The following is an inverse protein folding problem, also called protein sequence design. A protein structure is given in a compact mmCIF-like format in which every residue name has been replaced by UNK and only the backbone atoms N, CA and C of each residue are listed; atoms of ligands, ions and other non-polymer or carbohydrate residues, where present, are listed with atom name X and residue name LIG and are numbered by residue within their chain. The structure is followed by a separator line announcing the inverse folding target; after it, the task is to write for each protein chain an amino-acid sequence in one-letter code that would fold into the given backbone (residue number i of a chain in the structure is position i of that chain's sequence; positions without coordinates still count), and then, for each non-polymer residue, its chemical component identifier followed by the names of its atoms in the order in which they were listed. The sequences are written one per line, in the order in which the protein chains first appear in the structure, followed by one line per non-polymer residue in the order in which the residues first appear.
data_IF_449382076136
#
_entry.id   IF_449382076136
#
_cell.length_a   1.000
_cell.length_b   1.000
_cell.length_c   1.000
_cell.angle_alpha   90.00
_cell.angle_beta   90.00
_cell.angle_gamma   90.00
#
_symmetry.space_group_name_H-M   'P 1'
#
loop_
_entity.id
_entity.type
_entity.pdbx_description
1 polymer ?
#
# COMPACT_ATOMS: atom_id res chain seq x y z
N UNK A 1 -20.72 13.85 -9.28
CA UNK A 1 -19.29 13.30 -8.61
C UNK A 1 -18.90 12.23 -9.51
N UNK A 2 -17.68 12.41 -9.62
CA UNK A 2 -16.97 11.52 -10.79
C UNK A 2 -16.30 10.39 -9.79
N UNK A 3 -16.16 8.78 -10.19
CA UNK A 3 -15.60 8.23 -9.99
C UNK A 3 -13.90 8.44 -10.00
N UNK A 4 -13.11 7.64 -8.65
CA UNK A 4 -11.23 7.80 -9.07
C UNK A 4 -11.19 7.12 -10.26
N UNK A 5 -12.11 6.03 -10.84
CA UNK A 5 -11.79 5.13 -11.50
C UNK A 5 -12.16 5.40 -12.59
N UNK A 6 -13.25 6.28 -12.86
CA UNK A 6 -13.95 7.23 -14.35
C UNK A 6 -13.45 8.87 -14.01
N UNK A 7 -12.42 9.45 -13.77
CA UNK A 7 -12.51 10.57 -13.52
C UNK A 7 -12.93 11.33 -14.44
N UNK A 8 -13.27 12.55 -14.32
CA UNK A 8 -14.22 13.63 -15.68
C UNK A 8 -12.59 13.61 -16.59
N UNK A 9 -13.17 14.42 -17.61
CA UNK A 9 -11.75 14.55 -18.85
C UNK A 9 -11.18 15.68 -18.24
N UNK A 10 -11.31 16.97 -17.27
CA UNK A 10 -10.89 17.74 -16.66
C UNK A 10 -9.99 17.42 -15.79
N UNK A 11 -10.31 16.42 -15.05
CA UNK A 11 -9.75 15.99 -13.80
C UNK A 11 -8.56 15.26 -14.56
N UNK A 12 -8.82 14.10 -15.47
CA UNK A 12 -7.86 13.31 -16.18
C UNK A 12 -6.16 14.34 -16.64
N UNK A 13 -6.99 15.53 -17.30
CA UNK A 13 -6.15 17.03 -18.05
C UNK A 13 -5.61 17.02 -16.71
N UNK A 14 -5.74 17.64 -15.35
CA UNK A 14 -5.05 18.24 -14.40
C UNK A 14 -4.26 16.72 -13.95
N UNK A 15 -4.85 15.84 -13.57
CA UNK A 15 -3.87 14.72 -13.32
C UNK A 15 -2.77 14.65 -13.84
N UNK A 16 -2.60 14.76 -15.23
CA UNK A 16 -1.70 14.30 -15.97
C UNK A 16 -0.47 16.02 -16.08
N UNK A 17 -1.28 16.73 -15.79
CA UNK A 17 -0.29 18.12 -15.34
C UNK A 17 0.24 17.43 -14.59
N UNK A 18 -0.25 17.21 -12.92
CA UNK A 18 -0.09 17.08 -12.23
C UNK A 18 1.58 15.57 -12.27
N UNK A 19 1.27 14.68 -12.96
CA UNK A 19 1.86 13.96 -12.93
C UNK A 19 3.91 14.42 -13.50
N UNK A 20 3.30 14.94 -14.78
CA UNK A 20 4.16 15.79 -15.33
C UNK A 20 5.34 16.88 -14.23
N UNK A 21 4.58 17.37 -13.04
CA UNK A 21 4.71 18.32 -12.23
C UNK A 21 5.59 17.61 -10.92
N UNK A 22 5.44 16.22 -10.70
CA UNK A 22 5.53 15.29 -9.87
C UNK A 22 7.32 15.05 -10.06
N UNK A 23 7.78 15.13 -11.20
CA UNK A 23 9.23 14.94 -11.56
C UNK A 23 9.82 13.52 -10.71
N UNK A 24 11.07 13.57 -10.73
CA UNK A 24 11.97 12.67 -10.04
C UNK A 24 11.42 12.00 -8.97
N UNK A 25 10.48 11.78 -8.33
CA UNK A 25 9.42 10.94 -6.78
C UNK A 25 9.08 10.17 -7.18
N UNK A 26 9.49 9.22 -6.30
CA UNK A 26 8.61 8.19 -6.21
C UNK A 26 6.94 7.99 -5.55
N UNK A 27 5.74 8.23 -6.17
CA UNK A 27 4.60 8.01 -5.42
C UNK A 27 4.08 7.26 -4.05
N UNK A 28 4.83 6.03 -4.87
CA UNK A 28 4.32 5.11 -3.65
C UNK A 28 5.16 4.87 -2.20
N UNK A 29 6.68 6.32 -2.32
CA UNK A 29 7.29 6.36 -0.91
C UNK A 29 7.81 7.85 -1.45
N UNK A 30 7.17 8.48 -1.17
CA UNK A 30 8.04 9.75 -1.21
C UNK A 30 9.58 10.28 -0.89
N UNK A 31 9.74 9.45 -0.22
CA UNK A 31 11.21 9.53 0.60
C UNK A 31 12.38 8.42 0.18
N UNK A 32 11.44 7.78 -1.45
CA UNK A 32 12.61 6.56 -1.46
C UNK A 32 12.91 7.55 -3.23
N UNK A 33 14.14 6.66 -3.80
CA UNK A 33 14.51 7.07 -5.18
C UNK A 33 13.58 6.50 -6.36
N UNK A 34 12.93 6.73 -7.15
CA UNK A 34 12.47 6.07 -8.41
C UNK A 34 13.23 5.10 -8.85
N UNK A 35 12.79 3.83 -9.82
CA UNK A 35 13.49 3.28 -10.66
C UNK A 35 13.52 3.63 -12.02
N UNK A 36 14.74 3.65 -12.03
CA UNK A 36 15.73 4.64 -13.26
C UNK A 36 15.41 3.52 -14.67
N UNK A 37 14.48 3.57 -15.27
CA UNK A 37 14.37 2.89 -16.68
C UNK A 37 15.54 1.86 -17.33
N UNK A 38 16.42 3.04 -17.33
CA UNK A 38 17.85 2.95 -18.51
C UNK A 38 18.98 2.51 -17.58
N UNK A 39 19.23 1.54 -16.12
CA UNK A 39 20.07 1.18 -15.49
C UNK A 39 20.00 -0.23 -16.07
N UNK A 40 20.99 -0.72 -15.80
CA UNK A 40 21.67 -2.47 -15.95
C UNK A 40 20.80 -2.72 -14.54
N UNK A 41 20.38 -4.07 -14.25
CA UNK A 41 19.86 -4.77 -13.01
C UNK A 41 20.98 -4.79 -12.43
N UNK A 42 21.89 -3.73 -11.96
CA UNK A 42 22.72 -3.52 -10.62
C UNK A 42 22.23 -4.22 -9.21
N UNK A 43 22.46 -5.15 -9.17
CA UNK A 43 22.18 -6.05 -7.74
C UNK A 43 23.04 -5.10 -6.85
N UNK A 44 23.39 -3.94 -6.97
CA UNK A 44 23.51 -2.93 -5.71
C UNK A 44 23.61 -1.62 -5.73
N UNK A 45 21.86 -0.98 -6.02
CA UNK A 45 21.23 -0.28 -5.46
C UNK A 45 21.54 0.32 -3.54
N UNK A 46 22.86 0.82 -3.54
CA UNK A 46 23.01 0.92 -2.02
C UNK A 46 23.18 2.01 -2.17
N UNK A 47 21.58 2.43 -1.50
CA UNK A 47 21.00 3.70 -0.86
C UNK A 47 20.85 3.35 0.66
N UNK A 48 21.87 4.15 1.18
CA UNK A 48 21.98 3.40 2.11
C UNK A 48 20.31 5.05 3.40
N UNK A 49 19.33 4.39 3.38
CA UNK A 49 18.64 5.00 3.98
C UNK A 49 17.99 4.77 5.61
N UNK A 50 18.62 5.88 6.44
CA UNK A 50 18.72 5.67 8.16
C UNK A 50 17.87 5.28 8.52
N UNK A 51 16.14 5.11 7.74
CA UNK A 51 15.19 4.65 8.55
C UNK A 51 14.54 3.05 7.55
N UNK A 52 15.90 2.58 6.97
CA UNK A 52 14.82 1.13 6.28
C UNK A 52 16.55 0.42 6.55
N UNK A 53 15.35 -0.89 6.87
CA UNK A 53 17.00 -2.16 7.92
C UNK A 53 17.55 -2.43 6.86
N UNK A 54 17.54 -2.41 5.24
CA UNK A 54 17.83 -3.30 3.94
C UNK A 54 18.27 -1.91 3.09
N UNK A 55 19.11 -2.26 2.03
CA UNK A 55 18.95 -1.65 0.59
C UNK A 55 17.76 -1.72 0.29
N UNK A 56 17.15 -0.78 0.02
CA UNK A 56 15.75 -0.42 -0.72
C UNK A 56 16.07 -0.23 -2.26
N UNK A 57 15.35 -1.53 -3.51
CA UNK A 57 16.26 -1.20 -4.63
C UNK A 57 14.14 -1.02 -5.49
N UNK A 58 13.79 0.13 -5.60
CA UNK A 58 13.06 0.42 -6.61
C UNK A 58 12.31 -0.57 -7.57
N UNK A 59 13.43 -0.98 -8.18
CA UNK A 59 12.87 -1.96 -9.62
C UNK A 59 12.74 -2.92 -9.08
N UNK A 60 12.15 -3.98 -8.13
CA UNK A 60 12.17 -4.88 -7.64
C UNK A 60 10.95 -5.98 -8.21
N UNK A 61 9.76 -5.38 -9.17
CA UNK A 61 8.93 -5.35 -9.97
C UNK A 61 9.52 -6.10 -11.56
N UNK A 62 11.07 -5.51 -11.54
CA UNK A 62 11.56 -5.83 -12.90
C UNK A 62 11.95 -7.72 -12.69
N UNK A 63 12.50 -7.64 -11.53
CA UNK A 63 13.30 -8.99 -10.79
C UNK A 63 11.98 -10.26 -10.70
N UNK A 64 10.96 -9.85 -10.43
CA UNK A 64 9.66 -10.79 -10.23
C UNK A 64 8.98 -10.40 -12.37
N UNK A 65 9.00 -9.75 -13.09
CA UNK A 65 8.42 -10.16 -14.25
C UNK A 65 9.99 -10.94 -14.75
N UNK A 66 11.00 -10.73 -14.78
CA UNK A 66 11.63 -12.18 -14.97
C UNK A 66 11.58 -13.42 -14.53
N UNK A 67 11.50 -13.15 -13.23
CA UNK A 67 11.95 -14.59 -12.50
C UNK A 67 9.88 -15.70 -13.05
N UNK A 68 9.20 -14.94 -13.20
CA UNK A 68 7.82 -15.64 -13.46
C UNK A 68 7.48 -16.09 -14.79
N UNK A 69 8.19 -15.20 -15.72
CA UNK A 69 8.34 -15.65 -16.99
C UNK A 69 9.54 -16.65 -17.29
N UNK A 70 9.99 -17.55 -16.46
CA UNK A 70 11.08 -18.38 -16.71
C UNK A 70 10.36 -19.87 -16.69
N UNK A 71 10.44 -20.59 -17.86
CA UNK A 71 9.98 -21.95 -17.68
C UNK A 71 10.16 -22.59 -16.79
N UNK A 72 11.09 -22.97 -16.39
CA UNK A 72 11.22 -23.95 -14.83
C UNK A 72 10.48 -23.11 -13.92
N UNK A 73 10.27 -22.04 -13.90
CA UNK A 73 9.59 -21.51 -12.81
C UNK A 73 7.66 -21.34 -13.13
N UNK A 74 7.74 -21.62 -14.13
CA UNK A 74 6.24 -21.80 -14.71
C UNK A 74 6.00 -23.08 -14.13
N UNK A 75 6.63 -24.23 -15.02
CA UNK A 75 6.67 -25.76 -14.60
C UNK A 75 6.53 -25.57 -13.04
N UNK A 76 7.51 -24.84 -12.25
CA UNK A 76 7.10 -25.43 -10.60
C UNK A 76 6.18 -25.32 -10.19
N UNK A 77 5.53 -23.93 -10.56
CA UNK A 77 4.32 -23.37 -10.28
C UNK A 77 3.00 -24.26 -10.20
N UNK A 78 2.86 -25.16 -11.69
CA UNK A 78 1.92 -25.36 -12.40
C UNK A 78 1.17 -24.60 -13.71
N UNK A 79 2.45 -23.12 -13.40
CA UNK A 79 1.37 -22.15 -14.27
C UNK A 79 1.44 -22.21 -16.00
N UNK A 80 0.48 -21.54 -16.71
CA UNK A 80 1.00 -21.51 -18.08
C UNK A 80 0.77 -23.21 -18.76
N UNK A 81 0.05 -23.93 -18.05
CA UNK A 81 -0.18 -25.78 -18.98
C UNK A 81 -0.67 -25.69 -20.02
N UNK A 82 -1.35 -24.90 -20.58
CA UNK A 82 -2.12 -24.54 -21.65
C UNK A 82 -1.42 -23.58 -22.64
N UNK A 83 0.04 -23.61 -22.55
CA UNK A 83 0.65 -22.95 -23.57
C UNK A 83 -0.01 -20.99 -23.78
N UNK A 84 -0.23 -20.20 -22.62
CA UNK A 84 -1.26 -18.44 -22.76
C UNK A 84 -0.39 -17.76 -23.59
N UNK A 85 -0.85 -16.90 -24.87
CA UNK A 85 -0.40 -16.45 -26.06
C UNK A 85 0.23 -15.06 -25.58
N UNK A 86 0.79 -14.69 -23.96
CA UNK A 86 1.17 -13.43 -23.68
C UNK A 86 1.87 -13.82 -22.29
N UNK A 87 2.69 -13.00 -21.96
CA UNK A 87 3.68 -13.49 -20.64
C UNK A 87 3.28 -12.95 -19.82
N UNK A 88 3.85 -13.52 -18.71
CA UNK A 88 2.84 -12.68 -17.59
C UNK A 88 3.57 -11.80 -16.94
N UNK A 89 2.97 -11.00 -16.67
CA UNK A 89 2.31 -9.37 -15.71
C UNK A 89 2.58 -9.30 -14.51
N UNK A 90 3.19 -8.49 -13.88
CA UNK A 90 2.26 -7.50 -12.55
C UNK A 90 1.08 -6.85 -12.72
N UNK A 91 0.68 -6.68 -13.59
CA UNK A 91 -0.54 -5.90 -14.16
C UNK A 91 -1.10 -6.00 -15.06
N UNK A 92 -2.55 -6.30 -15.12
CA UNK A 92 -3.14 -5.70 -16.80
C UNK A 92 -3.53 -4.57 -16.71
N UNK A 93 -2.93 -3.79 -18.10
CA UNK A 93 -3.38 -2.96 -18.86
C UNK A 93 -4.92 -2.39 -18.88
N UNK A 94 -5.12 -4.14 -19.82
CA UNK A 94 -6.56 -4.05 -20.38
C UNK A 94 -7.69 -4.10 -19.01
N UNK A 95 -7.56 -4.81 -18.28
CA UNK A 95 -8.55 -4.99 -16.66
C UNK A 95 -8.10 -3.41 -16.30
N UNK A 96 -7.19 -2.52 -15.93
CA UNK A 96 -6.98 -1.61 -15.45
C UNK A 96 -7.91 -0.44 -16.69
N UNK A 97 -7.71 -0.44 -17.62
CA UNK A 97 -8.18 0.70 -18.55
C UNK A 97 -10.18 -0.02 -18.69
N UNK A 98 -10.63 -1.27 -18.49
CA UNK A 98 -11.44 -1.53 -19.30
C UNK A 98 -12.91 -1.61 -17.58
N UNK A 99 -12.20 -1.28 -16.54
CA UNK A 99 -13.20 -1.74 -15.09
C UNK A 99 -14.08 -0.94 -15.32
N UNK A 100 -15.21 -1.26 -15.25
CA UNK A 100 -16.39 -0.38 -14.86
C UNK A 100 -17.24 -0.08 -13.86
N UNK A 101 -17.52 -0.80 -12.94
CA UNK A 101 -18.67 -0.74 -11.50
C UNK A 101 -17.41 -0.65 -10.33
N UNK A 102 -17.33 0.43 -10.11
CA UNK A 102 -16.81 1.11 -8.86
C UNK A 102 -17.63 1.80 -7.95
N UNK A 103 -17.56 1.33 -6.73
CA UNK A 103 -18.67 2.19 -6.14
C UNK A 103 -18.03 3.59 -5.14
N UNK A 104 -18.37 4.60 -4.89
CA UNK A 104 -18.08 5.84 -4.99
C UNK A 104 -17.56 5.67 -3.58
N UNK A 105 -18.10 4.46 -2.69
CA UNK A 105 -17.75 4.60 -0.95
C UNK A 105 -17.82 3.21 -0.29
N UNK A 106 -16.83 3.01 0.17
CA UNK A 106 -16.83 1.37 0.89
C UNK A 106 -17.67 1.52 2.54
N UNK A 107 -17.91 3.21 2.72
CA UNK A 107 -18.49 3.01 3.65
C UNK A 107 -20.02 2.55 4.75
N UNK A 108 -20.92 2.21 3.45
CA UNK A 108 -21.66 1.26 3.71
C UNK A 108 -21.65 -0.11 4.39
N UNK A 109 -20.36 -0.77 3.68
CA UNK A 109 -20.01 -2.51 3.96
C UNK A 109 -19.24 -1.80 5.48
N UNK A 110 -18.55 -0.98 5.54
CA UNK A 110 -17.84 -0.96 6.90
C UNK A 110 -18.94 -1.30 7.90
N UNK A 111 -20.00 -0.28 7.84
CA UNK A 111 -21.34 -0.59 8.82
C UNK A 111 -21.96 -1.62 9.08
N UNK A 112 -21.87 -2.35 7.90
CA UNK A 112 -22.67 -3.58 8.17
C UNK A 112 -21.53 -4.55 8.67
N UNK A 113 -20.49 -4.71 8.42
CA UNK A 113 -19.64 -5.43 8.76
C UNK A 113 -18.97 -5.13 10.54
N UNK A 114 -18.82 -4.09 11.01
CA UNK A 114 -19.08 -3.48 11.72
C UNK A 114 -20.31 -3.87 13.04
N UNK A 115 -21.08 -3.96 12.18
CA UNK A 115 -22.75 -3.88 13.24
C UNK A 115 -22.87 -5.85 13.07
N UNK A 116 -21.89 -6.80 12.21
CA UNK A 116 -21.85 -7.91 12.07
C UNK A 116 -20.68 -8.35 13.30
N UNK A 117 -19.95 -7.31 13.84
CA UNK A 117 -19.22 -8.09 15.00
C UNK A 117 -17.96 -8.36 14.16
N UNK A 118 -17.58 -8.26 13.00
CA UNK A 118 -16.10 -8.43 12.14
C UNK A 118 -14.97 -7.63 12.52
N UNK A 119 -13.66 -8.15 13.14
CA UNK A 119 -12.80 -7.14 13.37
C UNK A 119 -12.24 -6.72 12.02
N UNK A 120 -12.18 -5.39 12.18
CA UNK A 120 -11.39 -4.83 11.23
C UNK A 120 -10.70 -3.95 11.25
N UNK A 121 -9.61 -3.93 10.95
CA UNK A 121 -8.25 -2.71 10.86
C UNK A 121 -8.14 -2.49 9.70
N UNK A 122 -7.55 -1.13 9.89
CA UNK A 122 -7.39 -0.39 8.36
C UNK A 122 -5.66 0.55 8.61
N UNK A 123 -5.28 0.14 7.82
CA UNK A 123 -3.46 0.85 7.77
C UNK A 123 -2.73 1.18 6.95
N UNK A 124 -1.95 2.42 6.84
CA UNK A 124 -1.59 3.00 5.57
C UNK A 124 -0.24 3.73 6.40
N UNK A 125 0.79 3.56 5.58
CA UNK A 125 2.21 4.17 5.52
C UNK A 125 2.44 5.57 5.23
N UNK A 126 2.74 6.38 6.24
CA UNK A 126 2.96 7.70 5.92
C UNK A 126 3.52 8.46 4.93
N UNK A 127 4.13 7.62 3.68
CA UNK A 127 5.01 8.25 2.76
C UNK A 127 4.28 7.87 1.63
N UNK A 128 3.35 7.18 1.55
CA UNK A 128 2.78 6.96 0.76
C UNK A 128 1.64 8.77 -0.27
N UNK A 129 2.18 8.37 -1.45
CA UNK A 129 1.13 9.96 -1.68
C UNK A 129 -0.37 9.41 -2.74
N UNK A 130 -0.36 8.23 -3.34
CA UNK A 130 -1.35 7.57 -4.09
C UNK A 130 -2.79 7.63 -3.01
N UNK A 131 -2.30 6.85 -1.92
CA UNK A 131 -3.46 6.91 -0.86
C UNK A 131 -3.67 7.39 0.46
N UNK A 132 -2.96 8.57 0.77
CA UNK A 132 -2.18 8.63 1.78
C UNK A 132 -2.79 8.92 2.84
N UNK A 133 -2.59 9.04 4.04
CA UNK A 133 -2.79 9.09 5.42
C UNK A 133 -4.29 9.30 5.52
N UNK A 134 -3.72 10.98 4.62
CA UNK A 134 -4.69 12.11 5.01
C UNK A 134 -6.26 11.26 4.52
N UNK A 135 -6.24 11.12 3.60
CA UNK A 135 -7.47 10.29 2.70
C UNK A 135 -8.20 9.02 3.79
N UNK A 136 -7.36 8.12 4.14
CA UNK A 136 -8.13 7.49 5.19
C UNK A 136 -8.83 7.82 6.40
N UNK A 137 -7.91 8.63 6.78
CA UNK A 137 -8.03 9.74 7.93
C UNK A 137 -9.98 10.34 7.89
N UNK A 138 -10.12 11.16 6.94
CA UNK A 138 -11.39 11.48 6.51
C UNK A 138 -12.19 10.31 6.13
N UNK A 139 -11.91 9.11 5.38
CA UNK A 139 -13.16 8.15 5.12
C UNK A 139 -13.02 7.73 6.36
N UNK A 140 -12.17 7.27 7.28
CA UNK A 140 -12.79 6.67 8.79
C UNK A 140 -13.46 7.88 9.70
N UNK A 141 -13.16 8.99 9.57
CA UNK A 141 -14.10 9.63 10.43
C UNK A 141 -15.58 10.06 9.98
N UNK A 142 -15.53 10.02 8.60
CA UNK A 142 -17.06 10.24 8.22
C UNK A 142 -17.75 8.67 8.43
N UNK A 143 -17.37 7.67 9.04
CA UNK A 143 -18.34 6.69 9.93
C UNK A 143 -18.78 6.96 11.09
N UNK A 144 -18.32 8.11 11.40
CA UNK A 144 -18.46 8.64 13.15
C UNK A 144 -18.49 7.85 14.10
N UNK A 145 -17.28 6.95 13.85
CA UNK A 145 -16.93 6.06 15.44
C UNK A 145 -16.94 6.34 16.19
N UNK A 146 -17.45 6.18 18.00
CA UNK A 146 -17.07 6.79 18.88
C UNK A 146 -15.26 5.57 19.11
N UNK A 147 -14.77 7.05 19.46
CA UNK A 147 -13.16 6.69 19.96
C UNK A 147 -12.71 5.91 21.18
N UNK A 148 -12.27 5.00 21.74
CA UNK A 148 -12.27 4.15 22.60
C UNK A 148 -10.89 4.02 23.07
N UNK A 149 -9.53 4.40 21.93
CA UNK A 149 -8.16 4.86 22.74
C UNK A 149 -7.71 6.05 21.61
N UNK A 150 -7.53 6.97 22.31
CA UNK A 150 -7.05 8.52 21.50
C UNK A 150 -5.98 7.76 20.58
N UNK A 151 -5.42 9.03 19.54
CA UNK A 151 -4.74 9.51 19.10
C UNK A 151 -3.04 8.71 19.84
N UNK A 152 -2.35 7.51 19.80
CA UNK A 152 -1.25 7.43 20.59
C UNK A 152 0.08 6.37 19.21
N UNK A 153 1.26 7.01 19.90
CA UNK A 153 2.17 6.46 19.49
C UNK A 153 2.50 4.64 19.57
N UNK A 154 2.80 3.75 18.73
CA UNK A 154 2.82 2.54 18.93
C UNK A 154 4.63 2.53 18.75
N UNK A 155 5.46 1.46 19.41
CA UNK A 155 6.72 1.08 19.96
C UNK A 155 7.09 0.16 19.61
N UNK A 156 8.18 -0.15 19.09
CA UNK A 156 9.28 -1.07 18.50
C UNK A 156 10.76 -1.11 18.91
N UNK A 157 11.02 -1.47 19.70
CA UNK A 157 12.19 -1.57 20.39
C UNK A 157 12.39 -0.14 20.82
N UNK A 158 11.75 0.31 21.65
CA UNK A 158 11.77 1.88 22.02
C UNK A 158 11.99 2.69 21.09
N UNK A 159 12.00 2.26 19.76
CA UNK A 159 11.56 3.31 18.62
C UNK A 159 9.97 3.61 17.95
N UNK A 160 9.92 4.61 18.03
CA UNK A 160 8.13 5.13 17.11
C UNK A 160 8.13 3.97 16.01
N UNK A 161 7.25 3.00 15.99
CA UNK A 161 6.99 2.47 14.54
C UNK A 161 5.67 3.18 13.91
N UNK A 162 4.87 4.02 14.39
CA UNK A 162 3.80 4.74 14.06
C UNK A 162 3.01 5.17 15.14
N UNK A 163 1.39 5.45 14.31
CA UNK A 163 0.38 5.73 15.37
C UNK A 163 -0.69 5.03 15.31
N UNK A 164 -1.51 4.75 16.57
CA UNK A 164 -3.17 4.06 16.21
C UNK A 164 -3.71 5.00 16.82
N UNK A 165 -5.19 4.55 16.42
CA UNK A 165 -6.83 5.13 17.06
C UNK A 165 -7.24 3.87 17.10
N UNK A 166 -8.22 3.62 18.14
CA UNK A 166 -8.88 2.53 18.22
C UNK A 166 -10.48 3.37 18.40
N UNK A 167 -11.17 2.52 17.55
CA UNK A 167 -12.68 2.79 17.61
C UNK A 167 -13.47 1.86 17.92
N UNK A 168 -14.83 2.31 18.01
CA UNK A 168 -15.71 0.80 18.45
C UNK A 168 -16.04 0.07 17.25
N UNK A 169 -15.42 -0.98 17.02
CA UNK A 169 -15.25 -1.88 16.00
C UNK A 169 -14.29 -1.58 14.77
N UNK A 170 -13.26 -0.34 14.89
CA UNK A 170 -12.50 -0.21 13.54
C UNK A 170 -11.05 -0.01 14.26
N UNK A 171 -9.81 -0.49 14.44
CA UNK A 171 -8.59 0.04 14.41
C UNK A 171 -8.14 0.43 13.20
N UNK A 172 -7.18 2.02 13.31
CA UNK A 172 -6.94 2.83 12.31
C UNK A 172 -4.97 2.45 13.33
N UNK A 173 -4.13 2.32 12.09
CA UNK A 173 -2.63 1.87 11.99
C UNK A 173 -2.33 2.79 11.04
N UNK A 174 -1.31 3.55 11.18
CA UNK A 174 -0.01 4.28 10.67
C UNK A 174 1.54 3.74 10.67
N UNK A 175 2.03 3.52 9.46
CA UNK A 175 3.34 2.85 9.59
C UNK A 175 4.52 3.96 9.45
N UNK A 176 5.74 4.64 10.41
CA UNK A 176 6.04 5.38 10.11
C UNK A 176 7.03 5.33 9.30
N UNK A 177 7.61 6.43 7.50
CA UNK A 177 8.58 5.95 7.18
C UNK A 177 8.11 4.92 6.08
N UNK A 178 6.45 4.22 6.06
CA UNK A 178 6.62 3.22 5.19
C UNK A 178 5.51 4.14 4.18
N UNK A 179 6.42 3.63 2.84
CA UNK A 179 4.72 3.99 1.45
C UNK A 179 3.83 2.92 0.79
N UNK A 180 3.38 3.09 0.00
CA UNK A 180 2.22 2.25 -0.09
C UNK A 180 2.44 0.86 -0.01
N UNK A 181 3.22 0.59 -0.49
CA UNK A 181 3.52 -1.14 0.15
C UNK A 181 4.36 -1.14 1.85
N UNK A 182 3.35 -0.67 2.68
CA UNK A 182 4.11 -1.41 3.62
C UNK A 182 5.14 -2.15 4.55
N UNK A 183 4.74 -3.36 3.93
CA UNK A 183 6.09 -4.49 3.82
C UNK A 183 7.04 -4.74 3.52
N UNK A 184 7.25 -3.76 2.10
CA UNK A 184 8.32 -3.53 1.61
C UNK A 184 8.88 -2.69 1.95
N UNK A 185 8.66 -1.55 2.47
CA UNK A 185 9.35 -0.68 3.37
C UNK A 185 9.87 -0.75 4.82
N UNK A 186 9.15 -1.67 5.76
CA UNK A 186 8.86 -1.36 7.11
C UNK A 186 8.35 -2.69 7.56
N UNK A 187 9.39 -4.32 6.95
CA UNK A 187 9.06 -5.31 7.00
C UNK A 187 8.65 -5.74 8.34
N UNK A 188 9.60 -5.80 9.17
CA UNK A 188 9.56 -5.74 10.63
C UNK A 188 8.47 -5.30 11.06
N UNK A 189 7.96 -4.01 11.13
CA UNK A 189 7.01 -3.21 11.50
C UNK A 189 5.12 -3.70 10.64
N UNK A 190 5.49 -3.96 9.67
CA UNK A 190 4.40 -4.69 8.97
C UNK A 190 4.03 -6.30 9.94
N UNK A 191 5.22 -6.83 9.90
CA UNK A 191 4.98 -8.17 10.80
C UNK A 191 4.23 -7.72 12.38
N UNK A 192 4.94 -7.18 12.90
CA UNK A 192 4.13 -6.97 14.24
C UNK A 192 2.77 -6.16 14.08
N UNK A 193 2.30 -5.66 12.96
CA UNK A 193 1.21 -4.86 12.86
C UNK A 193 0.10 -6.14 12.70
N UNK A 194 0.16 -7.33 11.69
CA UNK A 194 0.07 -8.42 10.96
C UNK A 194 -0.44 -9.13 12.53
N UNK A 195 0.70 -9.23 13.66
CA UNK A 195 0.71 -10.67 14.72
C UNK A 195 -0.29 -9.68 15.34
N UNK A 196 -0.12 -8.56 15.95
CA UNK A 196 -1.10 -7.66 16.70
C UNK A 196 -2.85 -8.05 16.39
N UNK A 197 -2.76 -7.97 14.88
CA UNK A 197 -4.28 -8.06 14.34
C UNK A 197 -4.86 -9.47 14.39
N UNK A 198 -3.55 -10.40 14.38
CA UNK A 198 -4.45 -11.92 14.66
C UNK A 198 -4.61 -12.53 15.63
N UNK A 199 -3.75 -11.78 17.10
CA UNK A 199 -3.86 -11.83 18.48
C UNK A 199 -5.18 -11.39 18.92
N UNK A 200 -5.46 -9.95 17.89
CA UNK A 200 -6.59 -9.30 18.78
C UNK A 200 -5.92 -8.42 19.89
N UNK A 201 -5.21 -8.04 19.80
CA UNK A 201 -4.19 -7.18 20.97
C UNK A 201 -3.79 -5.56 19.92
N UNK A 202 -4.40 -4.35 20.79
CA UNK A 202 -3.53 -3.43 20.43
C UNK A 202 -2.66 -3.25 19.63
N UNK A 203 -1.81 -1.98 19.64
CA UNK A 203 -0.39 -1.83 18.65
C UNK A 203 0.69 -1.76 19.86
N UNK A 204 1.64 -2.01 20.19
CA UNK A 204 2.65 -1.95 21.54
C UNK A 204 2.58 -0.81 21.71
N UNK A 205 2.20 0.10 23.28
CA UNK A 205 2.95 0.75 24.18
C UNK A 205 4.23 0.60 24.44
N UNK A 206 4.55 1.88 25.20
CA UNK A 206 5.69 1.71 25.56
C UNK A 206 5.47 0.99 27.35
#
# INVERSE_FOLDING_TARGET
MGSSTHPSLECMAALKIAEVELGNIDPYSIFTQPCNRTGELRRNSRGHYPWMSRAYDPCTERYSNEYFNRPEVQNALHANVTEIPYPWKTCSDIVGNYWTDSPLSMLPIYRELIAAGLRIWVYSGDTDAVVPVTATRYSIDALKLPTITNWYPWYDNGKVGGWSQVYKGLTLVTVTGAGHEVPLHRPRQAYILFRSFLEDKPMPNQ
#
